data_IF_502677158726
#
_entry.id   IF_502677158726
#
_cell.length_a   1.000
_cell.length_b   1.000
_cell.length_c   1.000
_cell.angle_alpha   90.00
_cell.angle_beta   90.00
_cell.angle_gamma   90.00
#
_symmetry.space_group_name_H-M   'P 1'
#
loop_
_entity.id
_entity.type
_entity.pdbx_description
1 polymer ?
#
# COMPACT_ATOMS: atom_id res chain seq x y z
N UNK A 1 7.78 18.92 -1.14
CA UNK A 1 6.19 18.74 -2.08
C UNK A 1 6.42 19.58 -2.87
N UNK A 2 7.22 18.83 -3.98
CA UNK A 2 7.05 20.06 -5.20
C UNK A 2 6.19 19.79 -6.71
N UNK A 3 4.96 20.18 -6.32
CA UNK A 3 4.14 20.23 -7.40
C UNK A 3 3.02 18.96 -7.88
N UNK A 4 3.63 17.96 -7.30
CA UNK A 4 2.71 16.87 -7.28
C UNK A 4 1.44 16.90 -6.76
N UNK A 5 0.12 15.94 -7.35
CA UNK A 5 -1.21 16.34 -6.45
C UNK A 5 -1.11 14.78 -5.06
N UNK A 6 -1.78 15.38 -4.19
CA UNK A 6 -1.39 14.76 -3.50
C UNK A 6 -2.95 13.83 -3.01
N UNK A 7 -2.66 12.59 -2.91
CA UNK A 7 -3.34 11.84 -2.55
C UNK A 7 -4.07 11.64 -0.71
N UNK A 8 -5.40 11.80 -1.00
CA UNK A 8 -5.83 11.91 0.68
C UNK A 8 -6.04 10.61 1.31
N UNK A 9 -4.91 10.15 1.57
CA UNK A 9 -4.65 8.66 2.54
C UNK A 9 -6.19 7.85 3.76
N UNK A 10 -6.41 9.36 4.18
CA UNK A 10 -7.42 9.44 5.23
C UNK A 10 -8.41 8.75 4.51
N UNK A 11 -9.09 8.83 3.24
CA UNK A 11 -10.26 8.09 2.67
C UNK A 11 -10.29 6.53 2.35
N UNK A 12 -10.90 6.10 3.67
CA UNK A 12 -11.25 4.84 3.31
C UNK A 12 -11.53 4.49 1.93
N UNK A 13 -12.05 5.20 0.84
CA UNK A 13 -11.94 4.63 -0.78
C UNK A 13 -10.50 4.90 -1.27
N UNK A 14 -9.65 5.26 -1.32
CA UNK A 14 -8.43 5.97 -1.68
C UNK A 14 -7.26 4.68 -0.60
N UNK A 15 -7.71 4.20 0.41
CA UNK A 15 -7.43 3.27 0.47
C UNK A 15 -7.20 1.76 0.29
N UNK A 16 -8.66 1.58 0.19
CA UNK A 16 -9.29 0.62 -0.56
C UNK A 16 -8.51 0.27 -2.20
N UNK A 17 -8.45 1.97 -2.53
CA UNK A 17 -7.78 1.54 -4.22
C UNK A 17 -6.30 1.19 -4.14
N UNK A 18 -5.89 1.90 -3.08
CA UNK A 18 -3.90 1.60 -3.23
C UNK A 18 -3.72 -0.26 -3.13
N UNK A 19 -5.04 -0.70 -1.87
CA UNK A 19 -5.19 -2.25 -1.57
C UNK A 19 -5.15 -3.10 -2.76
N UNK A 20 -6.45 -2.70 -3.39
CA UNK A 20 -6.79 -3.63 -4.86
C UNK A 20 -5.36 -3.08 -5.49
N UNK A 21 -4.97 -2.12 -5.94
CA UNK A 21 -3.31 -1.85 -6.80
C UNK A 21 -2.75 -2.76 -6.42
N UNK A 22 -2.23 -2.92 -4.91
CA UNK A 22 -1.55 -3.84 -4.53
C UNK A 22 -1.75 -5.38 -4.74
N UNK A 23 -2.77 -5.75 -4.74
CA UNK A 23 -3.24 -7.60 -4.82
C UNK A 23 -3.20 -7.75 -5.75
N UNK A 24 -3.80 -6.67 -7.29
CA UNK A 24 -3.26 -6.71 -8.57
C UNK A 24 -2.17 -7.14 -8.93
N UNK A 25 -1.31 -6.74 -8.62
CA UNK A 25 0.23 -6.73 -8.55
C UNK A 25 0.74 -8.24 -8.26
N UNK A 26 0.10 -8.58 -6.85
CA UNK A 26 0.30 -9.94 -6.60
C UNK A 26 -0.24 -10.73 -7.57
N UNK A 27 -1.46 -10.90 -7.42
CA UNK A 27 -1.69 -11.51 -8.91
C UNK A 27 -1.06 -11.76 -10.68
N UNK A 28 -0.24 -10.56 -10.67
CA UNK A 28 0.20 -10.80 -11.64
C UNK A 28 1.63 -11.82 -11.24
N UNK A 29 1.90 -11.78 -9.71
CA UNK A 29 3.14 -12.30 -9.88
C UNK A 29 4.11 -11.81 -9.24
N UNK A 30 4.11 -10.54 -8.75
CA UNK A 30 4.99 -9.97 -8.26
C UNK A 30 4.99 -10.29 -6.53
N UNK A 31 6.41 -10.43 -6.37
CA UNK A 31 6.70 -11.32 -4.71
C UNK A 31 6.41 -9.87 -3.86
N UNK A 32 6.53 -8.35 -4.16
CA UNK A 32 6.80 -7.19 -2.87
C UNK A 32 6.53 -6.00 -3.47
N UNK A 33 6.70 -5.28 -3.08
CA UNK A 33 5.67 -3.66 -3.53
C UNK A 33 7.05 -2.24 -2.53
N UNK A 34 7.74 -1.76 -3.23
CA UNK A 34 8.25 -0.68 -3.30
C UNK A 34 7.41 0.68 -2.73
N UNK A 35 7.07 1.52 -1.50
CA UNK A 35 6.16 2.48 -1.36
C UNK A 35 7.14 3.72 -1.56
N UNK A 36 7.39 4.52 -2.38
CA UNK A 36 7.68 5.61 -2.60
C UNK A 36 7.27 6.97 -1.55
N UNK A 37 7.56 7.62 -1.06
CA UNK A 37 7.59 8.84 -0.70
C UNK A 37 6.36 8.10 0.46
N UNK A 38 6.81 7.43 1.29
CA UNK A 38 6.66 7.00 2.94
C UNK A 38 6.42 7.43 3.83
N UNK A 39 7.35 8.56 3.84
CA UNK A 39 7.50 9.44 4.91
C UNK A 39 6.25 10.67 4.49
N UNK A 40 5.64 11.32 3.75
CA UNK A 40 4.28 11.90 3.56
C UNK A 40 3.20 11.22 3.87
N UNK A 41 2.81 10.04 4.02
CA UNK A 41 2.32 9.09 4.43
C UNK A 41 2.33 9.14 5.88
N UNK A 42 0.21 9.10 6.32
CA UNK A 42 0.18 9.32 8.02
C UNK A 42 0.66 7.81 8.43
N UNK A 43 1.21 7.13 9.51
CA UNK A 43 1.31 5.65 10.07
C UNK A 43 -0.14 4.81 9.55
N UNK A 44 -0.36 5.77 10.43
CA UNK A 44 -2.39 5.43 10.46
C UNK A 44 -2.55 4.80 9.23
N UNK A 45 -2.71 5.63 7.95
CA UNK A 45 -3.26 5.17 6.82
C UNK A 45 -2.27 4.04 6.62
N UNK A 46 -1.07 4.04 6.07
CA UNK A 46 -0.61 3.18 5.89
C UNK A 46 -1.08 1.92 6.58
N UNK A 47 -0.88 1.82 7.79
CA UNK A 47 -1.35 0.08 8.54
C UNK A 47 -2.96 0.27 7.89
N UNK A 48 -3.56 1.15 8.02
CA UNK A 48 -5.12 0.45 6.94
C UNK A 48 -5.27 -0.05 5.63
N UNK A 49 -4.31 0.53 4.45
CA UNK A 49 -4.00 0.20 3.39
C UNK A 49 -3.35 -1.30 3.52
N UNK A 50 -2.46 -1.26 4.22
CA UNK A 50 -1.86 -2.81 4.49
C UNK A 50 -2.86 -3.80 5.27
N UNK A 51 -3.68 -3.51 6.23
CA UNK A 51 -4.85 -4.34 6.65
C UNK A 51 -6.20 -4.57 5.77
N UNK A 52 -6.48 -3.66 4.73
CA UNK A 52 -7.25 -4.14 3.44
C UNK A 52 -6.43 -4.59 2.41
N UNK A 53 -5.37 -4.63 2.37
CA UNK A 53 -4.20 -5.41 1.04
C UNK A 53 -4.47 -6.77 1.77
N UNK A 54 -4.00 -7.44 2.93
CA UNK A 54 -4.07 -8.12 3.78
C UNK A 54 -5.66 -8.86 3.85
N UNK A 55 -6.40 -8.17 3.80
CA UNK A 55 -7.72 -8.56 3.55
C UNK A 55 -8.40 -9.06 1.91
N UNK A 56 -8.02 -8.31 1.26
CA UNK A 56 -7.98 -8.92 -0.10
C UNK A 56 -7.50 -9.89 -0.43
N UNK A 57 -6.50 -10.14 0.27
CA UNK A 57 -5.21 -11.75 0.10
C UNK A 57 -6.00 -12.74 0.79
N UNK A 58 -7.00 -12.73 1.46
CA UNK A 58 -7.64 -13.61 1.89
C UNK A 58 -6.98 -14.02 3.51
N UNK A 59 -6.62 -13.20 4.05
CA UNK A 59 -5.98 -13.08 5.34
C UNK A 59 -4.66 -13.07 5.66
N UNK A 60 -3.76 -13.38 4.68
CA UNK A 60 -2.66 -13.67 4.79
C UNK A 60 -1.99 -13.12 3.38
N UNK A 61 -0.64 -12.87 3.18
CA UNK A 61 0.20 -12.60 2.57
C UNK A 61 1.11 -13.49 2.46
N UNK A 62 1.86 -13.74 0.92
CA UNK A 62 2.75 -15.02 0.69
C UNK A 62 4.05 -14.70 1.53
N UNK A 63 4.42 -16.42 2.09
CA UNK A 63 5.94 -15.99 2.91
C UNK A 63 7.14 -14.94 1.98
N UNK A 64 7.01 -15.49 0.74
CA UNK A 64 8.29 -14.39 -0.03
C UNK A 64 7.76 -13.04 -0.01
N UNK A 65 6.62 -12.83 0.62
CA UNK A 65 6.16 -10.84 -0.02
C UNK A 65 7.19 -10.09 1.41
N UNK A 66 7.45 -8.94 -0.05
CA UNK A 66 8.57 -8.05 0.71
C UNK A 66 7.85 -6.91 0.57
N UNK A 67 7.73 -5.67 1.54
CA UNK A 67 7.49 -4.51 1.47
C UNK A 67 8.45 -3.32 2.04
N UNK A 68 8.96 -2.60 0.89
CA UNK A 68 10.02 -1.32 1.43
C UNK A 68 9.39 -0.08 1.53
N UNK A 69 9.56 0.33 1.93
CA UNK A 69 8.76 2.22 2.90
C UNK A 69 10.11 2.83 2.73
N UNK A 70 10.15 3.98 1.57
CA UNK A 70 10.81 5.16 1.42
C UNK A 70 10.52 6.15 2.57
N UNK A 71 11.01 6.23 3.55
CA UNK A 71 11.12 6.78 4.87
C UNK A 71 12.05 8.02 5.00
N UNK A 72 13.18 8.45 4.17
CA UNK A 72 14.43 9.29 3.96
C UNK A 72 14.02 10.69 2.75
#
# INVERSE_FOLDING_TARGET
LVGLADLNTEREYVQQRIADYFSDLMGIGFSGIRIDAAKHIQPADLTAIFAKFKSNMGGALPADFIAWLEVL
#
